data_IF_624165996440
#
_entry.id   IF_624165996440
#
_cell.length_a   1.000
_cell.length_b   1.000
_cell.length_c   1.000
_cell.angle_alpha   90.00
_cell.angle_beta   90.00
_cell.angle_gamma   90.00
#
_symmetry.space_group_name_H-M   'P 1'
#
loop_
_entity.id
_entity.type
_entity.pdbx_description
1 polymer ?
#
# COMPACT_ATOMS: atom_id res chain seq x y z
N UNK A 1 44.43 18.17 -2.51
CA UNK A 1 43.84 16.89 -3.71
C UNK A 1 43.05 16.27 -2.52
N UNK A 2 41.31 16.68 -3.28
CA UNK A 2 40.29 16.02 -2.31
C UNK A 2 39.71 14.87 -2.81
N UNK A 3 39.98 13.57 -1.82
CA UNK A 3 39.58 12.23 -2.57
C UNK A 3 38.44 12.15 -2.70
N UNK A 4 37.35 11.95 -3.69
CA UNK A 4 36.50 11.66 -3.89
C UNK A 4 35.90 10.41 -3.47
N UNK A 5 35.59 10.15 -2.32
CA UNK A 5 34.82 8.20 -2.06
C UNK A 5 33.62 8.31 -3.05
N UNK A 6 34.01 7.57 -4.41
CA UNK A 6 32.96 6.94 -5.24
C UNK A 6 32.62 5.55 -4.62
N UNK A 7 31.47 5.98 -3.88
CA UNK A 7 30.65 5.16 -3.61
C UNK A 7 30.23 4.45 -4.32
N UNK A 8 30.31 3.00 -4.73
CA UNK A 8 29.65 2.15 -5.50
C UNK A 8 28.54 1.54 -4.83
N UNK A 9 27.61 2.27 -5.46
CA UNK A 9 26.08 2.02 -5.20
C UNK A 9 26.04 0.51 -5.36
N UNK A 10 25.53 -0.10 -4.47
CA UNK A 10 25.12 -1.95 -4.13
C UNK A 10 24.57 -2.66 -5.25
N UNK A 11 25.40 -3.11 -6.04
CA UNK A 11 24.80 -3.96 -7.15
C UNK A 11 22.99 -4.44 -6.39
N UNK A 12 21.69 -3.86 -7.71
CA UNK A 12 20.90 -4.68 -6.90
C UNK A 12 20.76 -6.21 -7.57
N UNK A 13 20.96 -7.15 -6.49
CA UNK A 13 20.32 -8.56 -7.24
C UNK A 13 18.94 -8.33 -6.94
N UNK A 14 17.99 -8.56 -8.11
CA UNK A 14 16.80 -8.61 -8.02
C UNK A 14 15.93 -9.83 -7.29
N UNK A 15 16.25 -9.90 -6.04
CA UNK A 15 15.45 -10.48 -5.05
C UNK A 15 14.02 -9.80 -4.89
N UNK A 16 13.27 -9.95 -5.66
CA UNK A 16 12.13 -9.71 -5.45
C UNK A 16 11.37 -10.12 -4.24
N UNK A 17 11.88 -10.12 -2.94
CA UNK A 17 11.48 -10.32 -1.75
C UNK A 17 11.17 -8.72 -0.80
N UNK A 18 9.85 -8.57 -0.58
CA UNK A 18 9.46 -7.35 -0.22
C UNK A 18 9.54 -7.95 1.02
N UNK A 19 10.81 -7.22 2.02
CA UNK A 19 11.46 -6.44 2.79
C UNK A 19 10.73 -5.46 3.74
N UNK A 20 10.57 -5.81 5.10
CA UNK A 20 10.31 -4.56 5.98
C UNK A 20 11.58 -4.15 6.13
N UNK A 21 11.13 -2.09 6.00
CA UNK A 21 12.36 -1.16 6.13
C UNK A 21 11.97 -0.85 7.65
N UNK A 22 13.33 -1.30 7.99
CA UNK A 22 13.53 -1.03 9.61
C UNK A 22 13.02 -0.22 10.10
N UNK A 23 13.04 0.94 9.69
CA UNK A 23 12.29 2.51 10.42
C UNK A 23 11.38 3.17 9.59
N UNK A 24 10.35 3.98 10.57
CA UNK A 24 9.78 5.01 9.34
C UNK A 24 8.67 4.73 8.17
N UNK A 25 8.38 3.26 7.99
CA UNK A 25 7.50 3.06 6.93
C UNK A 25 6.17 2.68 7.48
N UNK A 26 5.40 2.96 7.12
CA UNK A 26 3.90 3.20 7.23
C UNK A 26 3.08 1.41 6.56
N UNK A 27 2.22 0.99 7.67
CA UNK A 27 1.78 -0.11 6.60
C UNK A 27 0.05 0.60 5.93
N UNK A 28 -0.24 0.53 5.03
CA UNK A 28 -1.38 0.30 4.61
C UNK A 28 -1.84 -0.57 3.78
N UNK A 29 -3.36 -0.81 4.25
CA UNK A 29 -4.03 -2.51 3.61
C UNK A 29 -5.06 -1.46 3.27
N UNK A 30 -5.51 -1.86 2.26
CA UNK A 30 -7.17 -1.22 1.29
C UNK A 30 -7.83 -2.84 0.48
N UNK A 31 -9.17 -2.36 1.21
CA UNK A 31 -9.74 -3.90 0.54
C UNK A 31 -10.89 -2.89 -0.10
N UNK A 32 -11.49 -3.60 -1.42
CA UNK A 32 -12.55 -3.12 -1.48
C UNK A 32 -13.28 -4.26 -1.88
N UNK A 33 -14.38 -4.20 -1.38
CA UNK A 33 -16.02 -5.30 -2.11
C UNK A 33 -16.96 -4.55 -2.66
N UNK A 34 -17.18 -5.59 -3.87
CA UNK A 34 -18.33 -5.12 -4.90
C UNK A 34 -19.66 -5.66 -4.65
N UNK A 35 -21.03 -5.59 -4.64
CA UNK A 35 -22.38 -5.98 -4.14
C UNK A 35 -22.85 -5.09 -5.29
N UNK A 36 -22.61 -6.48 -6.46
CA UNK A 36 -23.78 -5.64 -8.04
C UNK A 36 -24.88 -6.08 -7.81
N UNK A 37 -25.54 -6.88 -7.25
CA UNK A 37 -27.02 -7.12 -6.64
C UNK A 37 -27.32 -5.52 -6.18
N UNK A 38 -27.08 -5.54 -5.63
CA UNK A 38 -27.45 -4.22 -4.32
C UNK A 38 -26.75 -3.29 -5.18
N UNK A 39 -26.23 -3.11 -5.76
CA UNK A 39 -25.58 -1.80 -6.43
C UNK A 39 -24.70 -0.75 -5.66
N UNK A 40 -23.87 -1.52 -4.44
CA UNK A 40 -23.09 -0.69 -3.86
C UNK A 40 -21.83 -1.31 -4.20
N UNK A 41 -20.93 -0.41 -3.46
CA UNK A 41 -19.16 -0.67 -3.51
C UNK A 41 -18.89 0.18 -2.30
N UNK A 42 -18.56 -1.12 -1.04
CA UNK A 42 -17.41 -0.52 -0.04
C UNK A 42 -16.32 -0.66 -0.22
N UNK A 43 -15.37 0.48 0.49
CA UNK A 43 -13.86 0.65 0.43
C UNK A 43 -13.46 0.42 1.87
N UNK A 44 -12.22 -0.39 2.53
CA UNK A 44 -12.09 -0.27 3.55
C UNK A 44 -10.12 0.07 3.40
N UNK A 45 -10.06 0.93 4.54
CA UNK A 45 -8.21 1.07 4.38
C UNK A 45 -8.20 1.15 5.85
N UNK A 46 -7.01 0.69 6.25
CA UNK A 46 -5.98 1.00 7.66
C UNK A 46 -4.61 1.24 7.28
N UNK A 47 -4.04 2.20 8.19
CA UNK A 47 -2.89 2.50 8.18
C UNK A 47 -2.19 2.59 9.92
N UNK A 48 -0.92 1.68 9.59
CA UNK A 48 -0.36 1.11 10.54
C UNK A 48 1.22 1.39 10.77
N UNK A 49 1.69 2.36 11.90
CA UNK A 49 3.39 2.57 12.31
C UNK A 49 4.10 1.37 12.51
N UNK A 50 5.37 1.76 11.98
CA UNK A 50 6.63 0.72 12.29
C UNK A 50 6.68 -0.55 13.62
N UNK A 51 5.42 0.16 14.63
CA UNK A 51 5.87 -0.86 15.54
C UNK A 51 3.66 -0.97 15.82
N UNK A 52 3.71 -1.48 14.66
CA UNK A 52 2.28 -2.22 14.52
C UNK A 52 1.00 -1.66 14.99
N UNK A 53 1.21 0.21 15.18
CA UNK A 53 -0.04 0.84 16.02
C UNK A 53 -1.04 1.06 14.87
N UNK A 54 -1.94 0.90 15.31
CA UNK A 54 -3.12 1.88 14.06
C UNK A 54 -3.16 3.20 14.56
N UNK A 55 -2.76 3.57 13.49
CA UNK A 55 -2.77 5.17 12.99
C UNK A 55 -4.23 5.77 12.79
N UNK A 56 -4.71 4.85 11.18
CA UNK A 56 -5.87 5.47 10.89
C UNK A 56 -6.80 4.19 10.01
N UNK A 57 -7.81 4.44 10.29
CA UNK A 57 -8.76 3.41 10.19
C UNK A 57 -10.10 4.00 9.22
N UNK A 58 -10.54 3.76 8.33
CA UNK A 58 -11.49 4.19 7.62
C UNK A 58 -12.13 3.25 6.36
N UNK A 59 -13.75 3.22 6.85
CA UNK A 59 -14.75 2.48 5.71
C UNK A 59 -15.72 3.47 5.09
N UNK A 60 -15.53 3.52 4.10
CA UNK A 60 -16.76 4.19 2.91
C UNK A 60 -17.48 3.50 2.32
N UNK A 61 -19.10 3.63 2.49
CA UNK A 61 -20.12 3.06 1.06
C UNK A 61 -20.19 4.14 0.24
N UNK A 62 -20.49 3.52 -1.41
CA UNK A 62 -20.64 4.13 -2.27
C UNK A 62 -21.95 3.54 -2.88
N UNK A 63 -23.01 4.39 -3.16
CA UNK A 63 -24.49 3.95 -4.02
C UNK A 63 -24.03 3.47 -5.52
N UNK A 64 -23.34 2.98 -5.41
CA UNK A 64 -22.36 3.37 -6.80
C UNK A 64 -22.13 1.91 -7.30
N UNK A 65 -22.67 1.34 -8.74
CA UNK A 65 -22.39 -0.17 -9.22
C UNK A 65 -20.72 0.20 -10.17
N UNK A 66 -19.89 -0.22 -9.08
CA UNK A 66 -18.59 -0.99 -9.56
C UNK A 66 -18.42 -1.97 -9.92
N UNK A 67 -17.56 -2.43 -10.99
CA UNK A 67 -17.05 -3.68 -11.70
C UNK A 67 -15.74 -3.86 -11.00
N UNK A 68 -15.26 -5.21 -11.28
CA UNK A 68 -14.01 -5.18 -11.40
C UNK A 68 -13.03 -5.37 -12.46
N UNK A 69 -13.85 -5.24 -13.29
CA UNK A 69 -13.68 -4.96 -14.83
C UNK A 69 -12.37 -3.44 -14.88
N UNK A 70 -11.21 -3.69 -15.19
CA UNK A 70 -10.15 -2.60 -15.28
C UNK A 70 -10.66 -2.02 -16.16
N UNK A 71 -10.68 -0.27 -16.36
CA UNK A 71 -10.77 -0.23 -18.37
C UNK A 71 -12.18 0.38 -18.94
N UNK A 72 -13.31 0.60 -18.02
CA UNK A 72 -14.56 0.59 -18.80
C UNK A 72 -14.38 2.30 -19.41
#
# INVERSE_FOLDING_TARGET
MVQACIQQAPRVQNNTRWVKLQERWIKCNVEAGFFIDQGITTIACCARNSNDELQYAQTRQYNLKLSTLEGD
#
